data_IF_978114588896
#
_entry.id   IF_978114588896
#
_cell.length_a   1.000
_cell.length_b   1.000
_cell.length_c   1.000
_cell.angle_alpha   90.00
_cell.angle_beta   90.00
_cell.angle_gamma   90.00
#
_symmetry.space_group_name_H-M   'P 1'
#
loop_
_entity.id
_entity.type
_entity.pdbx_description
1 polymer ?
#
# COMPACT_ATOMS: atom_id res chain seq x y z
N UNK A 1 -7.55 -17.20 -0.46
CA UNK A 1 -6.44 -16.27 -1.56
C UNK A 1 -6.01 -15.27 -0.38
N UNK A 2 -5.09 -14.93 -0.61
CA UNK A 2 -4.21 -13.92 -0.42
C UNK A 2 -3.84 -13.19 -1.55
N UNK A 3 -3.78 -11.74 -0.97
CA UNK A 3 -3.83 -10.83 -2.31
C UNK A 3 -2.51 -9.90 -1.82
N UNK A 4 -1.03 -10.13 -1.60
CA UNK A 4 0.31 -9.14 -1.40
C UNK A 4 -0.06 -8.12 -2.68
N UNK A 5 0.05 -6.86 -1.95
CA UNK A 5 0.85 -5.62 -2.53
C UNK A 5 1.86 -4.61 -2.10
N UNK A 6 3.14 -5.04 -2.62
CA UNK A 6 4.23 -3.61 -2.01
C UNK A 6 4.19 -2.49 -2.53
N UNK A 7 4.19 -1.33 -2.61
CA UNK A 7 4.55 -0.45 -2.82
C UNK A 7 6.17 0.53 -2.42
N UNK A 8 6.72 0.07 -3.27
CA UNK A 8 8.82 0.23 -2.88
C UNK A 8 8.73 1.96 -3.41
N UNK A 9 9.84 2.69 -2.62
CA UNK A 9 10.35 3.37 -3.43
C UNK A 9 11.75 2.85 -3.32
N UNK A 10 11.94 3.22 -4.48
CA UNK A 10 13.65 2.62 -4.84
C UNK A 10 14.97 3.82 -4.30
N UNK A 11 15.72 3.21 -3.67
CA UNK A 11 16.58 3.73 -2.80
C UNK A 11 17.42 4.35 -3.54
N UNK A 12 17.74 3.55 -4.70
CA UNK A 12 18.72 3.74 -5.65
C UNK A 12 18.68 4.92 -6.75
N UNK A 13 17.78 5.98 -6.92
CA UNK A 13 17.07 7.08 -7.96
C UNK A 13 17.62 8.45 -6.75
N UNK A 14 18.25 8.39 -4.98
CA UNK A 14 18.31 9.84 -4.37
C UNK A 14 19.45 10.06 -4.76
N UNK A 15 19.77 11.62 -5.68
CA UNK A 15 20.82 12.31 -6.01
C UNK A 15 21.49 12.92 -4.78
N UNK A 16 22.75 12.10 -4.60
CA UNK A 16 23.59 12.88 -3.63
C UNK A 16 23.34 14.35 -3.38
N UNK A 17 23.44 14.81 -2.17
CA UNK A 17 22.93 16.15 -1.53
C UNK A 17 22.36 16.07 -0.84
N UNK A 18 22.68 17.28 0.40
CA UNK A 18 22.09 17.41 1.69
C UNK A 18 20.99 18.31 1.26
N UNK A 19 19.66 17.32 1.33
CA UNK A 19 19.16 18.01 1.63
C UNK A 19 17.64 18.27 2.88
N UNK A 20 17.09 19.50 2.81
CA UNK A 20 15.90 20.09 4.29
C UNK A 20 15.31 18.55 4.58
N UNK A 21 14.73 18.31 5.62
CA UNK A 21 14.31 16.51 6.05
C UNK A 21 13.04 17.07 5.77
N UNK A 22 13.09 16.89 4.32
CA UNK A 22 12.09 15.81 3.74
C UNK A 22 11.44 14.49 3.91
N UNK A 23 10.94 13.86 5.17
CA UNK A 23 10.30 12.53 5.42
C UNK A 23 10.79 11.88 3.81
N UNK A 24 11.56 10.92 3.31
CA UNK A 24 11.50 10.36 2.22
C UNK A 24 10.03 9.44 1.87
N UNK A 25 10.00 9.70 0.45
CA UNK A 25 8.48 9.96 -0.51
C UNK A 25 7.70 8.40 -0.02
N UNK A 26 8.34 7.30 0.46
CA UNK A 26 7.69 6.03 1.24
C UNK A 26 7.34 6.43 2.98
N UNK A 27 8.04 7.16 3.58
CA UNK A 27 7.69 7.68 5.19
C UNK A 27 5.93 8.34 4.78
N UNK A 28 5.99 8.93 4.00
CA UNK A 28 4.53 9.89 3.88
C UNK A 28 3.61 8.87 3.07
N UNK A 29 3.77 7.83 2.21
CA UNK A 29 2.40 6.68 1.98
C UNK A 29 2.37 6.20 3.28
N UNK A 30 3.20 6.06 4.47
CA UNK A 30 2.66 5.07 5.58
C UNK A 30 2.00 5.96 6.29
N UNK A 31 2.50 7.47 6.26
CA UNK A 31 1.67 8.59 7.17
C UNK A 31 0.40 8.81 6.40
N UNK A 32 -0.24 8.53 4.71
CA UNK A 32 -1.17 8.24 4.33
C UNK A 32 -2.43 7.58 4.60
N UNK A 33 -1.34 6.14 4.68
CA UNK A 33 -2.15 4.63 5.18
C UNK A 33 -2.74 5.12 6.87
N UNK A 34 -2.15 5.34 7.74
CA UNK A 34 -2.40 5.90 8.77
C UNK A 34 -2.92 6.60 9.35
N UNK A 35 -3.25 7.23 8.46
CA UNK A 35 -4.22 9.06 8.52
C UNK A 35 -5.66 8.61 8.54
N UNK A 36 -6.03 7.32 7.31
CA UNK A 36 -7.14 7.31 6.94
C UNK A 36 -7.66 6.41 6.25
N UNK A 37 -6.68 5.58 4.86
CA UNK A 37 -6.93 4.99 4.21
C UNK A 37 -6.91 3.72 4.47
N UNK A 38 -6.56 3.12 5.96
CA UNK A 38 -6.62 2.15 6.41
C UNK A 38 -8.59 1.90 6.75
N UNK A 39 -9.36 3.02 6.78
CA UNK A 39 -10.37 3.14 7.70
C UNK A 39 -11.16 2.94 6.51
N UNK A 40 -10.95 3.23 5.08
CA UNK A 40 -11.41 3.19 3.66
C UNK A 40 -11.46 1.57 3.57
N UNK A 41 -10.46 1.02 3.77
CA UNK A 41 -10.14 -0.24 3.35
C UNK A 41 -11.47 -1.39 4.05
N UNK A 42 -11.45 -1.07 5.65
CA UNK A 42 -12.46 -1.71 6.06
C UNK A 42 -13.86 -1.62 5.60
N UNK A 43 -14.04 -0.14 5.21
CA UNK A 43 -15.69 -0.26 5.06
C UNK A 43 -15.88 -0.64 3.66
N UNK A 44 -14.81 -0.70 2.34
CA UNK A 44 -15.09 -0.96 1.11
C UNK A 44 -14.52 -2.43 1.11
N UNK A 45 -14.81 -3.62 2.18
CA UNK A 45 -14.58 -5.06 2.51
C UNK A 45 -12.97 -5.36 1.65
N UNK A 46 -11.80 -4.28 2.11
CA UNK A 46 -10.92 -5.06 1.92
C UNK A 46 -10.46 -5.64 3.32
N UNK A 47 -10.54 -6.61 3.57
CA UNK A 47 -9.79 -7.14 4.64
C UNK A 47 -8.32 -7.72 4.70
N UNK A 48 -7.62 -6.18 5.98
CA UNK A 48 -6.13 -6.56 6.05
C UNK A 48 -5.81 -7.58 7.34
N UNK A 49 -4.82 -8.44 6.53
CA UNK A 49 -4.31 -9.21 7.60
C UNK A 49 -3.23 -8.66 8.19
N UNK A 50 -2.52 -7.93 7.50
CA UNK A 50 -1.30 -7.50 8.05
C UNK A 50 -0.29 -6.65 7.15
N UNK A 51 -0.15 -5.47 7.56
CA UNK A 51 0.80 -4.33 6.96
C UNK A 51 2.17 -4.37 8.04
N UNK A 52 3.31 -3.97 6.79
CA UNK A 52 4.39 -4.24 7.42
C UNK A 52 5.14 -3.11 6.44
N UNK A 53 6.28 -2.79 7.23
CA UNK A 53 8.00 -1.85 6.35
C UNK A 53 8.96 -2.95 6.25
N UNK A 54 9.70 -2.92 5.02
CA UNK A 54 10.94 -3.67 4.61
C UNK A 54 11.65 -2.88 6.25
N UNK A 55 12.47 -3.55 6.91
CA UNK A 55 13.52 -3.23 7.54
C UNK A 55 15.01 -3.22 6.92
N UNK A 56 15.02 -4.40 6.09
CA UNK A 56 16.63 -4.86 5.62
C UNK A 56 16.04 -4.89 4.23
N UNK A 57 16.28 -4.34 3.15
CA UNK A 57 16.71 -5.17 1.87
C UNK A 57 17.16 -4.23 0.41
N UNK A 58 16.58 -4.57 -0.74
CA UNK A 58 16.35 -4.00 -1.47
C UNK A 58 14.83 -2.96 -1.87
N UNK A 59 14.88 -1.78 -2.23
CA UNK A 59 13.68 -0.77 -2.69
C UNK A 59 12.65 -0.29 -1.17
N UNK A 60 13.92 0.22 -0.36
CA UNK A 60 14.06 0.69 1.22
C UNK A 60 13.20 2.31 0.46
N UNK A 61 12.34 2.80 1.31
CA UNK A 61 11.28 2.73 2.16
C UNK A 61 10.01 1.86 1.19
N UNK A 62 9.70 0.69 1.83
CA UNK A 62 8.50 0.47 1.37
C UNK A 62 7.17 -0.05 2.41
N UNK A 63 6.09 0.13 1.93
CA UNK A 63 4.93 -0.33 2.79
C UNK A 63 4.45 -1.64 2.01
N UNK A 64 4.17 -3.04 2.70
CA UNK A 64 3.61 -3.82 2.20
C UNK A 64 2.33 -4.37 3.17
N UNK A 65 1.28 -4.80 2.08
CA UNK A 65 -0.11 -5.19 2.98
C UNK A 65 -0.68 -6.57 2.81
N UNK A 66 -1.06 -7.27 3.02
CA UNK A 66 -1.94 -8.52 3.31
C UNK A 66 -3.32 -8.25 3.09
N UNK A 67 -4.09 -8.94 1.96
CA UNK A 67 -5.71 -8.73 2.18
C UNK A 67 -6.08 -10.03 1.93
N UNK A 68 -7.43 -10.52 2.07
CA UNK A 68 -7.72 -12.01 2.26
C UNK A 68 -9.01 -11.80 1.35
N UNK A 69 -9.18 -12.02 0.61
CA UNK A 69 -10.46 -13.10 0.34
C UNK A 69 -10.94 -14.01 0.04
N UNK A 70 -12.60 -14.33 0.19
CA UNK A 70 -13.79 -15.37 0.04
C UNK A 70 -12.81 -15.99 -1.23
N UNK A 71 -13.10 -15.11 -2.51
CA UNK A 71 -12.85 -15.54 -4.31
C UNK A 71 -12.42 -14.46 -4.94
N UNK A 72 -12.07 -14.30 -5.90
CA UNK A 72 -11.34 -13.79 -6.62
C UNK A 72 -12.44 -12.78 -7.43
N UNK A 73 -13.35 -13.08 -7.48
CA UNK A 73 -14.72 -12.12 -7.39
C UNK A 73 -15.17 -11.03 -6.37
N UNK A 74 -15.00 -11.37 -5.53
CA UNK A 74 -15.10 -10.95 -3.86
C UNK A 74 -14.12 -10.02 -4.16
N UNK A 75 -12.94 -9.97 -4.44
CA UNK A 75 -11.66 -9.22 -4.87
C UNK A 75 -11.87 -8.13 -5.49
N UNK A 76 -12.29 -8.56 -6.66
CA UNK A 76 -12.60 -7.67 -8.04
C UNK A 76 -13.33 -6.19 -7.43
N UNK A 77 -14.42 -7.07 -6.77
CA UNK A 77 -15.77 -5.95 -6.37
C UNK A 77 -15.23 -5.19 -5.10
N UNK A 78 -14.58 -5.55 -4.12
CA UNK A 78 -13.64 -5.27 -3.02
C UNK A 78 -13.19 -3.85 -3.48
N UNK A 79 -11.96 -4.28 -4.58
CA UNK A 79 -11.37 -2.88 -5.23
C UNK A 79 -11.90 -1.90 -5.79
N UNK A 80 -13.14 -2.43 -6.94
CA UNK A 80 -13.90 -1.52 -7.24
C UNK A 80 -14.24 -0.37 -6.39
N UNK A 81 -15.37 -0.87 -5.49
CA UNK A 81 -15.67 -0.77 -4.26
C UNK A 81 -14.93 0.53 -3.53
N UNK A 82 -13.65 -0.25 -3.48
CA UNK A 82 -12.52 1.12 -3.14
C UNK A 82 -12.06 1.93 -3.75
N UNK A 83 -12.10 1.68 -5.16
CA UNK A 83 -11.72 2.94 -6.11
C UNK A 83 -12.69 4.05 -6.41
N UNK A 84 -14.26 3.57 -6.07
CA UNK A 84 -15.25 4.56 -6.38
C UNK A 84 -15.65 5.44 -5.24
N UNK A 85 -14.60 5.02 -4.30
CA UNK A 85 -15.08 5.35 -3.17
C UNK A 85 -14.74 7.42 -2.93
N UNK A 86 -15.91 7.98 -2.04
CA UNK A 86 -15.46 9.34 -2.55
C UNK A 86 -14.09 9.94 -1.61
N UNK A 87 -13.74 9.72 -0.78
CA UNK A 87 -12.86 9.91 0.38
C UNK A 87 -11.74 9.15 0.02
N UNK A 88 -11.66 8.04 -0.88
CA UNK A 88 -10.30 7.66 -1.36
C UNK A 88 -9.95 8.76 -2.70
N UNK A 89 -11.20 9.07 -3.49
CA UNK A 89 -10.83 9.97 -4.32
C UNK A 89 -10.10 11.55 -3.91
N UNK A 90 -10.68 12.29 -3.09
CA UNK A 90 -10.35 13.36 -2.19
C UNK A 90 -9.45 13.35 -1.62
N UNK A 91 -8.62 11.78 -0.92
CA UNK A 91 -7.56 11.76 -0.38
C UNK A 91 -6.22 11.51 -1.33
N UNK A 92 -6.73 10.78 -2.90
CA UNK A 92 -5.66 11.01 -3.77
C UNK A 92 -5.74 11.64 -4.39
N UNK A 93 -6.52 12.74 -4.72
CA UNK A 93 -6.45 14.45 -5.13
C UNK A 93 -5.61 15.40 -4.50
N UNK A 94 -5.02 14.75 -3.45
CA UNK A 94 -4.51 15.84 -2.37
C UNK A 94 -2.84 15.96 -3.06
N UNK A 95 -2.54 17.10 -2.82
CA UNK A 95 -1.18 17.73 -4.07
C UNK A 95 -0.14 16.92 -3.06
N UNK A 96 -0.01 16.67 -1.93
CA UNK A 96 1.40 16.57 -0.96
C UNK A 96 1.42 15.02 -1.02
N UNK A 97 0.24 14.27 -1.52
CA UNK A 97 0.31 12.39 -1.61
C UNK A 97 0.21 12.24 -3.08
N UNK A 98 0.09 13.53 -3.97
CA UNK A 98 -0.15 13.34 -5.77
C UNK A 98 1.52 12.84 -6.21
N UNK A 99 2.55 13.22 -5.49
CA UNK A 99 3.65 13.52 -5.92
C UNK A 99 4.08 11.93 -6.51
N UNK A 100 4.84 11.73 -7.78
CA UNK A 100 4.74 10.32 -8.47
C UNK A 100 6.06 9.88 -8.10
N UNK A 101 6.93 10.44 -6.89
CA UNK A 101 8.04 10.02 -6.05
C UNK A 101 7.78 8.86 -4.55
N UNK A 102 6.12 9.23 -4.66
CA UNK A 102 5.67 8.14 -3.40
C UNK A 102 5.70 6.95 -3.60
N UNK A 103 5.11 6.82 -5.03
CA UNK A 103 5.11 5.74 -5.30
C UNK A 103 5.68 4.62 -6.36
N UNK A 104 6.88 4.57 -6.67
CA UNK A 104 7.68 4.28 -7.76
C UNK A 104 7.03 3.15 -8.27
N UNK A 105 6.90 1.70 -7.50
CA UNK A 105 6.52 0.32 -7.85
C UNK A 105 5.66 -0.11 -6.92
N UNK A 106 4.95 -0.82 -7.98
CA UNK A 106 3.59 -1.36 -7.17
C UNK A 106 3.67 -3.14 -7.39
N UNK A 107 3.61 -3.94 -6.48
CA UNK A 107 3.99 -5.26 -7.39
C UNK A 107 2.85 -5.99 -6.34
N UNK A 108 2.14 -6.87 -7.04
CA UNK A 108 0.88 -7.50 -6.58
C UNK A 108 1.54 -8.91 -6.81
N UNK A 109 1.03 -9.56 -5.83
CA UNK A 109 1.13 -11.45 -6.05
C UNK A 109 -0.14 -11.91 -5.07
N UNK A 110 -1.02 -12.88 -6.14
CA UNK A 110 -2.08 -13.96 -5.19
C UNK A 110 -1.08 -15.25 -4.87
N UNK A 111 -1.28 -15.13 -3.78
CA UNK A 111 -1.31 -16.21 -2.99
C UNK A 111 -2.46 -17.04 -2.10
N UNK A 112 -1.96 -18.89 -1.92
CA UNK A 112 -2.99 -19.08 -1.75
C UNK A 112 -2.14 -19.81 -0.40
N UNK A 113 -2.82 -19.65 0.58
CA UNK A 113 -2.89 -20.03 1.54
C UNK A 113 -2.19 -21.97 1.84
N UNK A 114 -1.49 -22.24 2.27
CA UNK A 114 -1.01 -23.68 2.75
C UNK A 114 -1.87 -24.33 3.61
N UNK A 115 -1.94 -25.56 3.88
CA UNK A 115 -2.91 -26.44 5.18
C UNK A 115 -1.89 -26.14 6.33
N UNK A 116 -1.12 -25.53 6.55
CA UNK A 116 -0.39 -25.06 7.98
C UNK A 116 -0.41 -23.31 8.08
N UNK A 117 -1.07 -22.42 7.10
CA UNK A 117 -0.87 -21.56 7.40
C UNK A 117 -2.15 -20.95 8.35
N UNK A 118 -1.63 -20.25 9.30
CA UNK A 118 -3.00 -19.82 10.23
C UNK A 118 -3.98 -18.60 9.67
N UNK A 119 -3.49 -18.52 8.12
CA UNK A 119 -4.28 -17.69 7.60
C UNK A 119 -5.80 -18.22 7.04
#
# INVERSE_FOLDING_TARGET
WTFTSSFGCDSAKTPTGPRPRRLSAGKRKIEMFNRGELAIFKRTGLTPVMFAETLSGTLMPNLTYLLVFPNDDARKKAWDTFRADPEWLKLKAVPEYADKEIVLKVTNRLLTPTPYSEL
#
